data_IF_405115194085
#
_entry.id   IF_405115194085
#
_cell.length_a   1.000
_cell.length_b   1.000
_cell.length_c   1.000
_cell.angle_alpha   90.00
_cell.angle_beta   90.00
_cell.angle_gamma   90.00
#
_symmetry.space_group_name_H-M   'P 1'
#
loop_
_entity.id
_entity.type
_entity.pdbx_description
1 polymer ?
#
# COMPACT_ATOMS: atom_id res chain seq x y z
N UNK A 1 -8.54 0.12 -9.86
CA UNK A 1 -8.77 -1.48 -9.67
C UNK A 1 -9.27 -2.40 -10.73
N UNK A 2 -8.15 -3.62 -10.86
CA UNK A 2 -8.93 -3.93 -12.24
C UNK A 2 -10.14 -5.06 -11.64
N UNK A 3 -10.47 -5.95 -12.60
CA UNK A 3 -11.53 -7.33 -12.46
C UNK A 3 -10.72 -8.25 -11.51
N UNK A 4 -9.39 -8.55 -12.33
CA UNK A 4 -9.02 -10.03 -11.83
C UNK A 4 -8.19 -9.06 -10.25
N UNK A 5 -8.10 -7.97 -10.07
CA UNK A 5 -7.54 -7.62 -8.71
C UNK A 5 -8.67 -8.25 -7.73
N UNK A 6 -10.15 -7.27 -8.02
CA UNK A 6 -11.25 -7.76 -7.25
C UNK A 6 -11.65 -8.96 -7.27
N UNK A 7 -11.29 -9.93 -8.00
CA UNK A 7 -11.55 -11.15 -7.58
C UNK A 7 -10.44 -11.85 -6.79
N UNK A 8 -9.05 -11.37 -6.92
CA UNK A 8 -8.27 -12.20 -6.19
C UNK A 8 -8.17 -11.65 -4.87
N UNK A 9 -8.49 -10.61 -4.18
CA UNK A 9 -8.81 -10.01 -3.38
C UNK A 9 -10.15 -10.92 -2.39
N UNK A 10 -11.49 -10.72 -3.48
CA UNK A 10 -12.47 -11.74 -3.00
C UNK A 10 -12.14 -12.96 -2.90
N UNK A 11 -11.10 -14.29 -3.45
CA UNK A 11 -11.05 -15.44 -3.01
C UNK A 11 -10.16 -15.57 -1.70
N UNK A 12 -9.22 -14.55 -1.84
CA UNK A 12 -8.22 -14.55 -0.65
C UNK A 12 -9.02 -14.16 0.81
N UNK A 13 -9.97 -13.16 0.07
CA UNK A 13 -11.21 -13.21 1.37
C UNK A 13 -11.84 -14.34 1.98
N UNK A 14 -12.06 -15.49 1.06
CA UNK A 14 -12.62 -16.70 1.18
C UNK A 14 -14.16 -16.45 0.86
N UNK A 15 -14.32 -15.03 0.63
CA UNK A 15 -16.11 -15.03 -0.21
C UNK A 15 -16.52 -15.30 -1.53
N UNK A 16 -17.82 -15.55 -1.21
CA UNK A 16 -18.41 -15.80 -2.37
C UNK A 16 -19.12 -14.49 -3.42
N UNK A 17 -19.39 -14.19 -4.04
CA UNK A 17 -20.02 -12.74 -5.08
C UNK A 17 -20.78 -12.27 -4.45
N UNK A 18 -21.41 -13.30 -3.86
CA UNK A 18 -23.00 -12.91 -3.39
C UNK A 18 -22.94 -12.13 -1.64
N UNK A 19 -21.83 -12.43 -0.76
CA UNK A 19 -21.38 -12.27 0.47
C UNK A 19 -20.65 -10.61 -0.09
N UNK A 20 -19.36 -10.93 -1.04
CA UNK A 20 -18.87 -9.62 -1.56
C UNK A 20 -19.97 -8.44 -2.00
N UNK A 21 -20.96 -9.02 -2.67
CA UNK A 21 -22.01 -8.00 -3.00
C UNK A 21 -22.88 -7.21 -1.93
N UNK A 22 -23.31 -7.90 -1.23
CA UNK A 22 -23.89 -7.72 0.00
C UNK A 22 -23.58 -6.54 1.15
N UNK A 23 -21.92 -7.24 1.25
CA UNK A 23 -21.30 -6.20 2.16
C UNK A 23 -20.94 -4.95 1.62
N UNK A 24 -20.99 -4.78 0.65
CA UNK A 24 -20.46 -3.61 -0.18
C UNK A 24 -21.97 -2.66 -1.12
N UNK A 25 -23.04 -3.18 -0.47
CA UNK A 25 -24.26 -2.83 -0.86
C UNK A 25 -24.75 -2.95 -2.83
N UNK A 26 -24.33 -4.11 -3.22
CA UNK A 26 -24.12 -4.02 -4.78
C UNK A 26 -24.99 -5.40 -5.29
N UNK A 27 -25.03 -5.70 -6.53
CA UNK A 27 -25.77 -7.06 -6.66
C UNK A 27 -25.00 -8.16 -6.93
N UNK A 28 -24.89 -9.55 -6.87
CA UNK A 28 -24.13 -10.62 -6.86
C UNK A 28 -23.92 -10.13 -8.77
N UNK A 29 -24.69 -10.24 -9.61
CA UNK A 29 -24.50 -9.82 -11.18
C UNK A 29 -23.72 -8.76 -11.53
N UNK A 30 -23.96 -7.85 -10.75
CA UNK A 30 -22.73 -6.62 -11.08
C UNK A 30 -21.79 -6.67 -10.71
N UNK A 31 -21.41 -7.88 -9.50
CA UNK A 31 -19.97 -7.92 -9.07
C UNK A 31 -19.25 -9.07 -9.90
N UNK A 32 -20.26 -9.76 -10.46
CA UNK A 32 -19.65 -10.65 -11.82
C UNK A 32 -19.05 -10.27 -12.74
N UNK A 33 -20.06 -9.19 -13.81
CA UNK A 33 -19.68 -8.02 -14.19
C UNK A 33 -18.14 -7.09 -14.26
N UNK A 34 -18.20 -6.84 -13.15
CA UNK A 34 -17.03 -6.16 -12.51
C UNK A 34 -15.83 -7.30 -12.48
N UNK A 35 -16.07 -8.34 -12.15
CA UNK A 35 -15.00 -9.07 -12.00
C UNK A 35 -14.16 -9.45 -13.15
N UNK A 36 -15.01 -9.82 -14.38
CA UNK A 36 -14.92 -10.02 -15.88
C UNK A 36 -14.57 -8.78 -16.51
N UNK A 37 -14.50 -7.84 -15.78
CA UNK A 37 -13.94 -6.48 -16.84
C UNK A 37 -15.24 -5.83 -17.32
N UNK A 38 -16.60 -6.48 -17.75
CA UNK A 38 -17.50 -5.71 -18.76
C UNK A 38 -18.48 -4.31 -17.72
N UNK A 39 -18.26 -4.54 -16.42
CA UNK A 39 -18.69 -3.79 -15.61
C UNK A 39 -17.79 -2.53 -14.95
N UNK A 40 -17.46 -1.16 -14.89
CA UNK A 40 -16.47 -0.47 -14.67
C UNK A 40 -16.41 -0.39 -12.80
N UNK A 41 -15.23 -0.66 -12.36
CA UNK A 41 -15.08 -0.69 -10.99
C UNK A 41 -14.70 0.52 -10.17
N UNK A 42 -15.70 1.41 -10.04
CA UNK A 42 -15.94 2.66 -9.70
C UNK A 42 -15.24 3.03 -8.33
N UNK A 43 -14.58 4.21 -8.17
CA UNK A 43 -13.08 4.44 -6.96
C UNK A 43 -13.73 4.25 -5.66
N UNK A 44 -15.03 4.49 -5.27
CA UNK A 44 -15.72 4.28 -3.82
C UNK A 44 -16.15 2.51 -3.87
N UNK A 45 -16.31 1.71 -4.75
CA UNK A 45 -16.41 0.56 -4.80
C UNK A 45 -15.12 -0.25 -4.56
N UNK A 46 -14.04 0.20 -4.67
CA UNK A 46 -12.48 -0.30 -5.07
C UNK A 46 -12.24 0.11 -3.40
N UNK A 47 -12.51 1.02 -2.93
CA UNK A 47 -12.47 1.56 -1.39
C UNK A 47 -13.03 0.79 -0.67
N UNK A 48 -14.45 0.55 -0.72
CA UNK A 48 -14.85 -0.05 0.17
C UNK A 48 -14.62 -1.64 0.01
N UNK A 49 -14.10 -2.04 -0.80
CA UNK A 49 -13.52 -3.18 -1.45
C UNK A 49 -12.79 -3.58 -0.52
N UNK A 50 -11.49 -2.81 -0.51
CA UNK A 50 -10.07 -2.91 -0.03
C UNK A 50 -10.56 -2.94 1.74
N UNK A 51 -11.49 -1.75 1.98
CA UNK A 51 -11.56 -2.15 3.59
C UNK A 51 -12.08 -2.87 4.05
N UNK A 52 -12.87 -3.66 3.76
CA UNK A 52 -14.10 -4.83 3.91
C UNK A 52 -12.57 -5.69 3.68
N UNK A 53 -12.09 -6.05 3.20
CA UNK A 53 -11.21 -7.36 2.86
C UNK A 53 -9.49 -6.60 3.70
N UNK A 54 -9.13 -5.85 3.53
CA UNK A 54 -7.78 -6.23 4.66
C UNK A 54 -7.62 -5.75 5.85
N UNK A 55 -8.83 -6.28 6.36
CA UNK A 55 -9.19 -6.05 7.85
C UNK A 55 -8.04 -7.91 8.44
N UNK A 56 -8.04 -8.53 7.95
CA UNK A 56 -7.04 -9.75 8.81
C UNK A 56 -6.21 -10.17 7.73
N UNK A 57 -5.05 -10.28 7.84
CA UNK A 57 -4.52 -11.18 6.84
C UNK A 57 -3.73 -12.35 7.08
N UNK A 58 -3.43 -13.22 6.24
CA UNK A 58 -2.60 -14.47 6.73
C UNK A 58 -1.28 -14.02 5.99
N UNK A 59 0.13 -14.14 7.04
CA UNK A 59 1.12 -14.25 6.61
C UNK A 59 2.32 -15.26 6.97
N UNK A 60 3.22 -15.52 6.66
CA UNK A 60 4.25 -16.45 6.99
C UNK A 60 5.58 -16.13 7.58
N UNK A 61 5.91 -16.46 9.15
CA UNK A 61 6.45 -16.32 9.92
C UNK A 61 8.03 -16.55 9.44
N UNK A 62 9.21 -16.25 10.10
CA UNK A 62 10.64 -16.53 9.63
C UNK A 62 10.84 -18.43 9.89
N UNK A 63 9.80 -18.77 10.96
CA UNK A 63 10.24 -19.95 11.19
C UNK A 63 9.27 -20.86 10.32
N UNK A 64 8.97 -20.36 9.22
CA UNK A 64 8.04 -21.19 8.16
C UNK A 64 6.72 -21.32 8.84
N UNK A 65 6.42 -20.74 9.90
CA UNK A 65 4.72 -20.89 10.26
C UNK A 65 3.76 -20.10 9.93
N UNK A 66 2.91 -20.31 9.84
CA UNK A 66 1.55 -19.31 9.43
C UNK A 66 0.86 -18.76 10.51
N UNK A 67 1.14 -17.30 10.76
CA UNK A 67 0.18 -16.50 11.42
C UNK A 67 -1.12 -15.79 10.67
N UNK A 68 -1.93 -14.98 11.66
CA UNK A 68 -3.33 -14.76 11.38
C UNK A 68 -2.94 -13.36 12.24
N UNK A 69 -2.89 -12.30 11.11
CA UNK A 69 -3.21 -10.93 12.49
C UNK A 69 -4.29 -9.99 11.43
N UNK A 70 -4.70 -8.87 12.57
CA UNK A 70 -5.21 -7.71 11.88
C UNK A 70 -4.58 -6.16 12.56
N UNK A 71 -4.81 -5.11 10.97
CA UNK A 71 -4.43 -3.75 12.02
C UNK A 71 -5.33 -3.11 12.07
N UNK A 72 -5.70 -2.52 12.90
CA UNK A 72 -6.57 -1.88 13.99
C UNK A 72 -5.67 -0.10 13.86
N UNK A 73 -6.32 0.73 12.67
CA UNK A 73 -6.19 1.91 13.13
C UNK A 73 -7.00 2.27 14.40
N UNK A 74 -6.07 2.69 15.96
CA UNK A 74 -6.99 3.73 16.87
C UNK A 74 -6.87 4.87 16.26
N UNK A 75 -7.73 5.77 16.75
CA UNK A 75 -7.61 7.70 16.81
C UNK A 75 -7.16 7.82 17.87
N UNK A 76 -6.63 8.46 18.31
CA UNK A 76 -5.67 8.66 19.45
C UNK A 76 -6.15 10.20 19.60
N UNK A 77 -7.11 10.48 20.67
CA UNK A 77 -7.02 12.24 20.97
C UNK A 77 -5.78 12.52 21.28
N UNK A 78 -5.76 13.59 20.24
CA UNK A 78 -4.56 14.39 20.51
C UNK A 78 -5.43 16.01 21.09
N UNK A 79 -4.58 16.83 21.97
CA UNK A 79 -4.62 18.45 22.36
C UNK A 79 -4.49 19.19 20.81
N UNK A 80 -3.70 18.51 19.96
CA UNK A 80 -3.49 19.11 18.71
C UNK A 80 -4.37 18.43 17.16
N UNK A 81 -5.04 19.72 16.87
CA UNK A 81 -5.63 19.13 15.48
C UNK A 81 -5.14 17.79 14.82
N UNK A 82 -4.03 17.67 14.95
CA UNK A 82 -3.74 16.54 14.17
C UNK A 82 -3.76 15.16 15.05
N UNK A 83 -5.04 14.73 14.73
CA UNK A 83 -5.31 12.96 15.23
C UNK A 83 -4.02 11.90 14.59
N UNK A 84 -3.20 11.61 15.52
CA UNK A 84 -2.14 10.60 14.45
C UNK A 84 -3.07 9.42 14.74
N UNK A 85 -2.85 8.30 14.30
CA UNK A 85 -3.10 7.28 13.22
C UNK A 85 -2.30 6.33 13.93
N UNK A 86 -2.27 5.87 15.49
CA UNK A 86 -1.30 4.68 15.58
C UNK A 86 -1.92 3.34 14.84
N UNK A 87 -1.57 2.74 14.07
CA UNK A 87 -2.21 0.79 13.85
C UNK A 87 -1.09 0.45 14.31
N UNK A 88 -2.02 -0.08 15.20
CA UNK A 88 -1.80 -1.30 16.22
C UNK A 88 -1.80 -2.96 14.96
N UNK A 89 -0.41 -3.77 15.32
CA UNK A 89 -0.40 -5.14 14.95
C UNK A 89 -1.06 -5.63 15.92
N UNK A 90 -2.62 -7.09 15.14
CA UNK A 90 -3.00 -7.69 16.84
C UNK A 90 -2.70 -9.27 16.10
N UNK A 91 -1.92 -10.06 16.49
CA UNK A 91 -2.01 -11.34 16.56
C UNK A 91 -2.92 -12.17 16.93
N UNK A 92 -3.55 -12.33 16.00
CA UNK A 92 -4.76 -13.72 16.35
C UNK A 92 -4.09 -15.29 16.57
N UNK A 93 -3.40 -15.16 15.86
CA UNK A 93 -2.76 -17.32 16.34
C UNK A 93 -1.42 -17.14 15.27
N UNK A 94 -0.94 -18.45 15.60
CA UNK A 94 0.48 -19.12 14.64
C UNK A 94 -0.23 -20.57 14.60
N UNK A 95 0.01 -21.06 13.36
CA UNK A 95 -0.58 -21.82 13.20
C UNK A 95 0.70 -22.99 11.96
N UNK A 96 0.53 -24.10 12.33
CA UNK A 96 1.83 -24.65 11.98
C UNK A 96 1.36 -25.50 9.96
N UNK A 97 0.26 -24.60 9.55
CA UNK A 97 -0.42 -25.08 7.95
C UNK A 97 -1.12 -24.12 7.82
N UNK A 98 -1.01 -23.71 6.25
CA UNK A 98 -1.78 -22.47 5.85
C UNK A 98 -3.21 -22.86 5.68
N UNK A 99 -3.55 -23.78 5.70
CA UNK A 99 -5.51 -23.75 5.51
C UNK A 99 -5.98 -23.54 6.54
N UNK A 100 -5.12 -24.41 8.05
CA UNK A 100 -5.51 -23.83 9.28
C UNK A 100 -5.53 -22.18 9.62
N UNK A 101 -4.62 -21.48 9.33
CA UNK A 101 -4.52 -19.76 9.28
C UNK A 101 -5.52 -19.52 8.33
N UNK A 102 -5.71 -19.90 7.19
CA UNK A 102 -6.93 -19.54 6.69
C UNK A 102 -8.31 -19.88 6.86
N UNK A 103 -8.32 -21.00 7.55
CA UNK A 103 -10.01 -21.12 8.43
C UNK A 103 -9.76 -20.23 9.49
N UNK A 104 -8.90 -19.89 10.03
CA UNK A 104 -9.38 -19.27 11.35
C UNK A 104 -9.44 -17.73 11.04
N UNK A 105 -8.60 -17.06 10.15
CA UNK A 105 -9.41 -15.93 9.25
C UNK A 105 -10.17 -15.74 8.57
N UNK A 106 -10.84 -16.46 8.13
CA UNK A 106 -12.40 -16.37 7.78
C UNK A 106 -13.31 -16.60 9.09
N UNK A 107 -13.05 -17.19 10.13
CA UNK A 107 -13.59 -17.06 11.47
C UNK A 107 -13.92 -15.84 12.24
N UNK A 108 -12.57 -15.03 11.84
CA UNK A 108 -12.50 -14.03 12.78
C UNK A 108 -12.87 -12.97 11.55
N UNK A 109 -13.39 -12.95 10.15
CA UNK A 109 -13.99 -12.05 9.78
C UNK A 109 -15.66 -12.21 9.69
N UNK A 110 -15.84 -13.23 10.28
CA UNK A 110 -17.37 -13.70 10.11
C UNK A 110 -17.92 -13.03 11.86
N UNK A 111 -16.67 -13.22 12.73
CA UNK A 111 -17.15 -12.89 13.85
C UNK A 111 -17.30 -10.82 14.29
N UNK A 112 -18.27 -10.84 14.81
CA UNK A 112 -18.91 -9.08 14.86
C UNK A 112 -17.63 -8.26 15.99
N UNK A 113 -17.28 -9.33 16.92
CA UNK A 113 -16.47 -8.52 17.58
C UNK A 113 -15.22 -9.49 18.02
N UNK A 114 -14.18 -10.11 17.00
CA UNK A 114 -13.45 -11.02 17.75
C UNK A 114 -12.22 -10.51 19.11
N UNK A 115 -12.16 -11.50 20.04
CA UNK A 115 -11.27 -11.24 20.53
C UNK A 115 -9.91 -10.74 21.01
N UNK A 116 -9.10 -9.43 20.99
CA UNK A 116 -8.24 -9.01 20.61
C UNK A 116 -7.37 -10.37 21.78
N UNK A 117 -6.14 -11.10 21.17
CA UNK A 117 -5.45 -11.91 21.75
C UNK A 117 -3.87 -11.21 22.26
N UNK A 118 -3.76 -11.00 21.65
CA UNK A 118 -2.01 -10.69 21.43
C UNK A 118 -1.86 -8.99 20.67
N UNK A 119 -1.22 -7.72 21.10
CA UNK A 119 -0.79 -7.07 20.76
C UNK A 119 0.38 -7.26 20.32
N UNK A 120 0.92 -7.04 19.01
CA UNK A 120 2.11 -7.08 18.19
C UNK A 120 2.55 -5.96 18.58
N UNK A 121 3.15 -5.09 19.62
CA UNK A 121 3.91 -3.87 19.66
C UNK A 121 5.33 -4.66 18.71
N UNK A 122 5.81 -3.73 17.82
CA UNK A 122 7.00 -3.93 17.36
C UNK A 122 7.46 -2.90 18.46
N UNK A 123 8.41 -3.26 19.55
CA UNK A 123 8.69 -2.50 19.95
C UNK A 123 9.91 -2.53 18.92
N UNK A 124 9.97 -1.07 19.03
CA UNK A 124 10.95 -0.63 17.47
C UNK A 124 12.00 -0.98 18.29
N UNK A 125 13.06 -1.67 17.29
CA UNK A 125 14.52 -2.37 18.07
C UNK A 125 15.25 -0.87 18.63
N UNK A 126 15.31 -1.24 20.28
CA UNK A 126 15.53 0.10 21.35
C UNK A 126 16.91 0.46 20.40
N UNK A 127 16.00 2.01 20.42
CA UNK A 127 17.21 2.56 19.56
C UNK A 127 18.45 2.64 20.76
N UNK A 128 19.10 2.36 20.63
CA UNK A 128 20.21 1.97 21.73
C UNK A 128 19.86 3.71 22.09
N UNK A 129 19.58 3.66 23.47
CA UNK A 129 19.68 4.28 24.39
C UNK A 129 21.23 4.65 24.74
N UNK A 130 21.96 5.09 23.94
CA UNK A 130 22.77 5.72 23.93
C UNK A 130 22.60 6.66 24.48
N UNK A 131 22.61 7.14 26.37
CA UNK A 131 22.59 8.03 26.89
C UNK A 131 23.14 9.35 25.80
N UNK A 132 21.99 10.30 25.61
CA UNK A 132 22.50 11.96 25.24
C UNK A 132 23.30 11.88 26.14
N UNK A 133 24.34 11.68 26.54
CA UNK A 133 25.64 12.31 27.25
C UNK A 133 25.46 13.63 27.04
N UNK A 134 24.80 14.41 28.16
CA UNK A 134 25.40 16.00 28.18
C UNK A 134 26.09 16.34 28.64
N UNK A 135 27.28 15.61 28.56
CA UNK A 135 28.74 16.40 27.56
C UNK A 135 28.50 16.86 26.43
N UNK A 136 27.46 18.27 26.81
CA UNK A 136 28.47 19.35 26.13
C UNK A 136 29.96 19.28 25.58
N UNK A 137 30.43 19.12 24.66
CA UNK A 137 32.01 18.84 23.82
C UNK A 137 32.05 20.12 24.58
N UNK A 138 32.99 20.47 25.59
CA UNK A 138 33.78 22.07 25.77
C UNK A 138 34.04 22.66 24.82
N UNK A 139 35.20 21.91 23.69
CA UNK A 139 36.32 21.69 22.92
C UNK A 139 36.31 21.35 21.77
N UNK A 140 34.75 21.01 21.06
CA UNK A 140 34.73 20.65 19.35
C UNK A 140 35.09 21.77 18.70
N UNK A 141 36.20 22.58 18.98
CA UNK A 141 36.35 23.56 18.22
C UNK A 141 36.06 23.33 16.48
N UNK A 142 34.87 24.02 15.93
CA UNK A 142 34.78 23.54 14.65
C UNK A 142 36.24 23.88 13.99
N UNK A 143 36.23 22.83 13.15
CA UNK A 143 37.19 23.20 11.92
C UNK A 143 36.53 23.77 10.89
N UNK A 144 36.79 24.83 10.35
CA UNK A 144 35.97 25.75 9.48
C UNK A 144 36.31 24.80 8.65
N UNK A 145 35.06 24.41 7.79
CA UNK A 145 34.98 23.45 6.49
C UNK A 145 35.63 24.43 5.29
N UNK A 146 36.93 23.73 5.43
CA UNK A 146 37.46 24.45 4.43
C UNK A 146 37.06 24.01 2.75
N UNK A 147 36.49 25.31 2.48
CA UNK A 147 36.19 24.82 0.83
C UNK A 147 36.93 24.08 0.08
N UNK A 148 37.16 23.21 -0.19
CA UNK A 148 37.65 22.42 -1.39
C UNK A 148 37.58 23.30 -2.07
N UNK A 149 38.60 23.95 -2.47
CA UNK A 149 38.98 25.09 -3.47
C UNK A 149 39.52 24.44 -4.80
N UNK A 150 39.22 23.32 -4.94
CA UNK A 150 39.99 22.58 -6.50
C UNK A 150 38.58 22.42 -7.22
N UNK A 151 38.42 23.39 -8.09
CA UNK A 151 37.40 23.31 -9.09
C UNK A 151 37.27 21.60 -10.02
N UNK A 152 38.14 21.42 -10.23
CA UNK A 152 38.69 20.08 -11.20
C UNK A 152 38.10 19.24 -10.48
N UNK A 153 38.13 19.40 -9.44
CA UNK A 153 37.72 17.85 -8.11
C UNK A 153 35.90 17.57 -8.41
N UNK A 154 35.60 19.07 -8.03
CA UNK A 154 34.11 19.26 -8.26
C UNK A 154 33.30 18.67 -9.94
N UNK A 155 34.78 19.71 -10.54
CA UNK A 155 33.58 18.84 -12.39
C UNK A 155 33.98 17.43 -12.36
N UNK A 156 35.28 16.64 -11.56
CA UNK A 156 35.45 15.09 -11.76
C UNK A 156 34.20 13.98 -10.77
N UNK A 157 33.42 15.02 -10.26
CA UNK A 157 32.61 14.50 -9.27
C UNK A 157 31.13 14.68 -9.85
N UNK A 158 30.75 15.68 -10.70
CA UNK A 158 29.73 15.67 -11.16
C UNK A 158 30.07 14.63 -12.58
N UNK A 159 31.02 14.63 -13.40
CA UNK A 159 31.13 13.55 -14.49
C UNK A 159 30.81 12.10 -13.87
N UNK A 160 31.55 11.71 -12.59
CA UNK A 160 31.56 10.56 -12.17
C UNK A 160 29.45 10.46 -11.81
N UNK A 161 28.68 11.29 -11.10
CA UNK A 161 27.53 11.19 -11.15
C UNK A 161 26.59 10.94 -12.42
N UNK A 162 27.21 11.69 -13.59
CA UNK A 162 26.78 11.62 -14.77
C UNK A 162 26.85 9.83 -15.76
N UNK A 163 27.54 9.49 -15.36
CA UNK A 163 27.92 8.18 -15.81
C UNK A 163 26.85 6.98 -15.31
N UNK A 164 26.00 7.38 -14.11
CA UNK A 164 25.03 6.46 -14.04
C UNK A 164 24.50 6.57 -15.36
N UNK A 165 23.82 5.39 -15.87
CA UNK A 165 23.04 5.12 -17.21
C UNK A 165 21.52 6.09 -16.78
N UNK A 166 20.96 6.21 -17.76
CA UNK A 166 19.65 7.25 -17.75
C UNK A 166 18.45 5.69 -17.22
N UNK A 167 18.26 5.28 -16.46
CA UNK A 167 17.14 4.13 -16.41
C UNK A 167 15.90 4.56 -17.28
N UNK A 168 16.21 3.44 -18.22
CA UNK A 168 15.47 2.86 -19.34
C UNK A 168 14.14 4.17 -20.00
N UNK A 169 14.59 4.23 -20.96
CA UNK A 169 13.52 5.24 -21.90
C UNK A 169 12.00 4.42 -22.53
N UNK A 170 11.59 3.51 -21.34
CA UNK A 170 9.93 3.20 -21.65
C UNK A 170 9.24 4.29 -21.06
N UNK A 171 9.04 5.34 -20.92
CA UNK A 171 8.31 6.16 -20.31
C UNK A 171 7.82 7.52 -21.74
N UNK A 172 8.91 7.64 -22.78
CA UNK A 172 8.85 8.01 -23.68
C UNK A 172 7.36 7.28 -24.74
N UNK A 173 7.51 6.16 -25.23
CA UNK A 173 6.28 5.69 -25.87
C UNK A 173 5.03 5.66 -25.51
N UNK A 174 4.55 6.00 -24.48
CA UNK A 174 3.64 6.03 -23.43
C UNK A 174 2.99 7.29 -23.17
N UNK A 175 3.76 8.46 -23.66
CA UNK A 175 3.30 9.94 -23.55
C UNK A 175 3.40 9.87 -25.02
N UNK A 176 3.59 9.61 -26.25
CA UNK A 176 3.28 9.62 -27.74
C UNK A 176 1.61 9.39 -27.62
N UNK A 177 1.44 8.26 -27.37
CA UNK A 177 0.12 7.03 -27.06
C UNK A 177 -0.86 8.37 -27.03
N UNK A 178 -0.71 8.50 -25.82
CA UNK A 178 -1.30 9.56 -25.10
C UNK A 178 -1.78 11.01 -25.82
N UNK A 179 -0.93 11.73 -26.04
CA UNK A 179 -0.95 12.68 -27.06
C UNK A 179 -1.44 12.21 -28.51
N UNK A 180 -1.55 11.38 -28.94
CA UNK A 180 -2.89 10.90 -30.17
C UNK A 180 -4.12 10.42 -30.24
N UNK A 181 -4.15 10.12 -28.83
CA UNK A 181 -5.92 9.82 -28.37
C UNK A 181 -6.40 11.57 -27.84
N UNK A 182 -5.18 12.01 -27.52
CA UNK A 182 -6.27 13.48 -26.91
C UNK A 182 -6.22 13.92 -28.66
N UNK A 183 -5.86 14.36 -29.97
CA UNK A 183 -6.03 15.03 -31.07
C UNK A 183 -7.28 14.41 -31.00
N UNK A 184 -7.51 12.70 -31.23
CA UNK A 184 -8.72 12.38 -32.19
C UNK A 184 -10.17 12.66 -31.07
N UNK A 185 -9.75 13.30 -30.31
CA UNK A 185 -11.27 13.70 -29.06
C UNK A 185 -11.70 14.93 -29.69
N UNK A 186 -10.70 16.05 -29.94
CA UNK A 186 -10.85 17.00 -30.29
C UNK A 186 -11.73 17.90 -31.74
N UNK A 187 -11.93 16.92 -32.68
CA UNK A 187 -12.61 17.16 -34.39
C UNK A 187 -13.46 16.41 -34.12
N UNK A 188 -15.13 16.18 -33.23
CA UNK A 188 -16.22 15.19 -33.69
C UNK A 188 -17.10 15.81 -35.35
N UNK A 189 -16.39 16.75 -36.02
CA UNK A 189 -17.48 17.34 -36.93
C UNK A 189 -16.97 16.91 -38.24
N UNK A 190 -16.60 15.93 -38.88
CA UNK A 190 -16.46 15.34 -40.20
C UNK A 190 -16.90 14.01 -40.52
N UNK A 191 -18.35 13.63 -40.24
CA UNK A 191 -19.50 12.46 -40.56
C UNK A 191 -20.77 12.89 -41.03
N UNK A 192 -21.01 13.89 -41.79
CA UNK A 192 -22.77 13.94 -41.96
C UNK A 192 -22.74 14.00 -43.59
N UNK A 193 -22.73 13.24 -44.71
CA UNK A 193 -23.16 12.78 -45.77
C UNK A 193 -24.41 13.21 -45.91
N UNK A 194 -25.18 13.98 -46.49
CA UNK A 194 -26.44 13.88 -47.15
C UNK A 194 -26.87 13.07 -48.20
N UNK A 195 -27.94 12.19 -47.99
CA UNK A 195 -28.42 11.24 -49.14
C UNK A 195 -29.08 12.01 -50.55
#
# INVERSE_FOLDING_TARGET
MQGEELKALRKASGRTQGELAQAIGLTKTYVGMMERGVAPIEPRTAAATRYLLDRFWVGRAKDGQWFVARRTTRKLPSAVAMSYLESELMLYGIFPRRDQAYRWAVALRQSARPRNTRSLTTRAPEQPTGQLSTRRPADAAQKPLEADDDPELFEERLRRLSKHKPVDTHVSASIQKLKHSEQLLRDPKAEEKPE
#
